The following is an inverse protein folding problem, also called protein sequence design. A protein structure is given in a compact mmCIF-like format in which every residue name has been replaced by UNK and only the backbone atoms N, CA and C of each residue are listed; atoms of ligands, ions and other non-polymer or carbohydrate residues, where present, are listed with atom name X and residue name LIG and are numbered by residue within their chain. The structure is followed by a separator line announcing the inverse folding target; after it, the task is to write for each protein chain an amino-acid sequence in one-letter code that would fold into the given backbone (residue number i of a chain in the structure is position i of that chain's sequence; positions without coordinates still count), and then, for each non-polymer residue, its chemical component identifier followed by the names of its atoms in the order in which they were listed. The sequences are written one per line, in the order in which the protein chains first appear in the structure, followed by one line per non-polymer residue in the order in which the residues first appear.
data_IF_966032344918
#
_entry.id   IF_966032344918
#
_cell.length_a   1.000
_cell.length_b   1.000
_cell.length_c   1.000
_cell.angle_alpha   90.00
_cell.angle_beta   90.00
_cell.angle_gamma   90.00
#
_symmetry.space_group_name_H-M   'P 1'
#
loop_
_entity.id
_entity.type
_entity.pdbx_description
1 polymer ?
#
# COMPACT_ATOMS: atom_id res chain seq x y z
N UNK A 1 28.96 9.52 -10.62
CA UNK A 1 29.29 8.52 -11.90
C UNK A 1 28.74 8.34 -12.83
N UNK A 2 28.04 8.61 -13.68
CA UNK A 2 27.67 8.77 -14.81
C UNK A 2 28.66 9.55 -15.92
N UNK A 3 29.46 10.44 -15.03
CA UNK A 3 30.62 11.37 -15.81
C UNK A 3 31.55 10.11 -15.73
N UNK A 4 31.93 9.59 -14.84
CA UNK A 4 32.90 8.69 -14.62
C UNK A 4 33.29 7.42 -15.81
N UNK A 5 31.83 6.93 -15.78
CA UNK A 5 31.39 6.30 -17.32
C UNK A 5 31.76 6.68 -18.51
N UNK A 6 31.30 7.76 -19.12
CA UNK A 6 31.82 8.54 -20.17
C UNK A 6 32.79 8.56 -20.48
N UNK A 7 33.76 8.41 -19.46
CA UNK A 7 35.40 8.84 -19.91
C UNK A 7 36.16 7.57 -20.00
N UNK A 8 35.63 6.49 -18.47
CA UNK A 8 36.13 5.28 -18.84
C UNK A 8 35.86 4.21 -20.25
N UNK A 9 34.82 4.31 -20.60
CA UNK A 9 34.40 3.16 -21.89
C UNK A 9 35.41 3.11 -22.90
N UNK A 10 35.70 4.44 -23.25
CA UNK A 10 36.33 3.90 -24.48
C UNK A 10 37.71 3.57 -24.47
N UNK A 11 37.88 3.34 -23.25
CA UNK A 11 39.67 2.69 -22.35
C UNK A 11 39.66 1.43 -22.18
N UNK A 12 38.16 0.78 -21.63
CA UNK A 12 37.88 -0.52 -21.86
C UNK A 12 37.66 -1.35 -22.29
N UNK A 13 38.18 -2.46 -23.12
CA UNK A 13 38.08 -3.49 -23.95
C UNK A 13 36.53 -4.14 -23.66
N UNK A 14 36.29 -4.20 -22.49
CA UNK A 14 34.94 -5.11 -21.94
C UNK A 14 34.11 -3.95 -22.31
N UNK A 15 33.88 -2.76 -22.13
CA UNK A 15 33.07 -1.79 -22.26
C UNK A 15 32.79 -1.50 -23.65
N UNK A 16 33.71 -1.69 -24.53
CA UNK A 16 33.70 -1.65 -25.57
C UNK A 16 33.26 -2.59 -26.53
N UNK A 17 33.25 -3.58 -26.32
CA UNK A 17 32.27 -5.01 -26.45
C UNK A 17 30.85 -4.74 -25.99
N UNK A 18 30.80 -4.53 -24.75
CA UNK A 18 29.02 -4.22 -24.87
C UNK A 18 28.55 -3.22 -25.48
N UNK A 19 29.09 -1.90 -26.74
CA UNK A 19 28.70 -0.75 -27.35
C UNK A 19 28.68 -1.55 -28.46
N UNK A 20 28.84 -2.79 -29.34
CA UNK A 20 29.21 -3.24 -30.40
C UNK A 20 28.18 -4.40 -30.34
N UNK A 21 27.38 -4.54 -29.30
CA UNK A 21 26.36 -5.64 -29.25
C UNK A 21 25.24 -5.19 -30.13
N UNK A 22 24.97 -5.75 -31.19
CA UNK A 22 23.24 -5.58 -31.96
C UNK A 22 22.53 -5.80 -31.24
N UNK A 23 21.64 -4.73 -31.51
CA UNK A 23 20.49 -4.41 -30.87
C UNK A 23 19.09 -5.00 -31.73
N UNK A 24 18.56 -5.78 -31.50
CA UNK A 24 17.58 -6.42 -31.97
C UNK A 24 15.97 -5.82 -31.83
N UNK A 25 15.67 -5.15 -33.45
CA UNK A 25 14.71 -4.54 -32.98
C UNK A 25 13.53 -5.43 -33.14
N UNK A 26 12.44 -5.52 -32.18
CA UNK A 26 11.47 -6.17 -31.94
C UNK A 26 10.13 -5.76 -32.42
N UNK A 27 9.77 -6.40 -33.68
CA UNK A 27 8.22 -5.59 -34.20
C UNK A 27 7.32 -6.19 -33.56
N UNK A 28 6.52 -5.76 -32.86
CA UNK A 28 4.91 -5.49 -32.42
C UNK A 28 3.73 -5.78 -33.22
N UNK A 29 2.87 -6.36 -33.25
CA UNK A 29 2.14 -6.45 -34.18
C UNK A 29 0.30 -5.50 -33.25
N UNK A 30 -0.12 -4.74 -34.44
CA UNK A 30 -1.28 -3.98 -33.75
C UNK A 30 -2.15 -5.31 -32.86
N UNK A 31 -2.67 -4.44 -31.14
CA UNK A 31 -3.66 -5.03 -30.63
C UNK A 31 -2.75 -6.10 -29.84
N UNK A 32 -1.65 -6.24 -30.10
CA UNK A 32 -0.75 -7.63 -29.59
C UNK A 32 -0.39 -7.65 -28.03
N UNK A 33 0.49 -6.87 -27.87
CA UNK A 33 1.09 -6.65 -26.60
C UNK A 33 1.47 -5.01 -25.86
N UNK A 34 0.49 -5.49 -24.35
CA UNK A 34 1.13 -4.14 -23.81
C UNK A 34 1.97 -5.04 -22.74
N UNK A 35 2.71 -3.60 -22.46
CA UNK A 35 4.03 -3.60 -21.72
C UNK A 35 3.68 -2.76 -19.91
N UNK A 36 4.01 -3.24 -18.61
CA UNK A 36 3.45 -2.68 -17.47
C UNK A 36 4.81 -2.67 -16.99
N UNK A 37 5.14 -1.82 -16.48
CA UNK A 37 6.31 -1.22 -15.22
C UNK A 37 5.50 -0.38 -14.08
N UNK A 38 6.30 -0.29 -13.22
CA UNK A 38 6.24 0.58 -12.30
C UNK A 38 7.60 1.49 -11.89
N UNK A 39 7.30 2.82 -12.02
CA UNK A 39 8.18 3.89 -11.76
C UNK A 39 7.81 4.16 -10.34
N UNK A 40 8.98 4.05 -9.54
CA UNK A 40 9.10 4.85 -8.12
C UNK A 40 9.30 6.11 -8.38
N UNK A 41 8.70 6.73 -7.41
CA UNK A 41 8.34 8.18 -7.87
C UNK A 41 9.03 8.78 -6.12
N UNK A 42 10.37 9.43 -6.01
CA UNK A 42 10.64 9.99 -4.68
C UNK A 42 10.07 11.18 -4.36
N UNK A 43 9.87 11.32 -3.37
CA UNK A 43 9.68 12.80 -2.44
C UNK A 43 7.79 13.48 -2.55
N UNK A 44 6.93 12.41 -2.76
CA UNK A 44 5.73 12.88 -2.92
C UNK A 44 4.90 13.76 -1.61
N UNK A 45 3.93 14.94 -2.71
CA UNK A 45 3.82 16.12 -1.70
C UNK A 45 3.05 15.40 -0.46
N UNK A 46 3.38 15.96 0.66
CA UNK A 46 2.50 15.47 2.24
C UNK A 46 1.44 15.01 2.46
N UNK A 47 0.40 15.67 2.07
CA UNK A 47 -0.73 16.07 2.08
C UNK A 47 -1.39 15.21 1.14
N UNK A 48 -0.58 14.52 0.15
CA UNK A 48 -1.11 13.52 -0.13
C UNK A 48 -1.21 11.83 0.58
N UNK A 49 -0.78 11.85 1.80
CA UNK A 49 -1.56 11.42 2.85
C UNK A 49 -0.72 9.72 2.15
N UNK A 50 0.40 9.35 1.57
CA UNK A 50 1.20 8.14 1.21
C UNK A 50 1.96 7.69 2.45
N UNK A 51 1.79 6.21 2.91
CA UNK A 51 2.18 5.55 4.05
C UNK A 51 3.66 5.76 4.00
N UNK A 52 4.56 5.99 2.66
CA UNK A 52 5.51 6.06 2.69
C UNK A 52 6.20 7.44 1.96
N UNK A 53 7.68 7.80 1.83
CA UNK A 53 8.22 8.87 1.36
C UNK A 53 8.12 8.56 -0.14
N UNK A 54 7.43 7.81 -1.19
CA UNK A 54 7.16 7.15 -2.49
C UNK A 54 6.32 7.22 -2.52
N UNK A 55 5.81 7.79 -4.25
CA UNK A 55 4.55 7.70 -4.69
C UNK A 55 5.20 6.87 -6.13
N UNK A 56 4.01 5.86 -6.52
CA UNK A 56 4.63 5.16 -7.40
C UNK A 56 3.38 5.19 -8.88
N UNK A 57 3.85 5.17 -9.83
CA UNK A 57 3.52 5.43 -11.14
C UNK A 57 3.69 3.64 -11.79
N UNK A 58 2.02 3.46 -12.04
CA UNK A 58 2.09 2.07 -12.76
C UNK A 58 1.64 2.72 -14.13
N UNK A 59 3.13 2.48 -15.12
CA UNK A 59 2.90 2.96 -16.95
C UNK A 59 2.19 1.78 -17.38
N UNK A 60 1.74 2.16 -18.31
CA UNK A 60 0.97 0.65 -19.44
C UNK A 60 1.24 1.17 -20.76
N UNK A 61 2.22 0.63 -21.74
CA UNK A 61 2.49 0.75 -22.91
C UNK A 61 2.24 -0.27 -23.71
N UNK A 62 1.39 0.02 -25.13
CA UNK A 62 0.78 -0.42 -26.19
C UNK A 62 2.61 -0.51 -27.22
N UNK A 63 2.78 -1.58 -26.90
CA UNK A 63 4.39 -1.91 -27.84
C UNK A 63 4.07 -2.06 -29.24
N UNK A 64 3.04 -1.83 -30.09
CA UNK A 64 2.95 -1.47 -31.44
C UNK A 64 3.20 0.01 -31.41
N UNK A 65 2.08 0.72 -30.92
CA UNK A 65 2.16 2.23 -31.62
C UNK A 65 3.00 2.79 -30.23
N UNK A 66 3.27 2.84 -29.23
CA UNK A 66 3.95 3.57 -28.04
C UNK A 66 3.24 4.08 -27.38
N UNK A 67 1.74 4.38 -27.55
CA UNK A 67 1.09 5.14 -26.93
C UNK A 67 1.02 4.40 -25.03
N UNK A 68 0.86 5.47 -24.15
CA UNK A 68 0.80 5.10 -23.11
C UNK A 68 0.29 5.24 -21.92
N UNK A 69 -0.32 5.12 -21.05
CA UNK A 69 -0.68 6.26 -19.74
C UNK A 69 -0.38 5.38 -19.04
N UNK A 70 -0.41 6.46 -17.58
CA UNK A 70 0.20 6.28 -16.47
C UNK A 70 -0.96 6.19 -15.31
N UNK A 71 -0.84 5.50 -14.04
CA UNK A 71 -2.06 5.85 -12.81
C UNK A 71 -0.81 5.68 -11.48
N UNK A 72 -1.32 6.87 -10.85
CA UNK A 72 -0.68 7.24 -9.66
C UNK A 72 -1.01 6.23 -8.61
N UNK A 73 -0.04 5.58 -7.68
CA UNK A 73 -0.68 4.57 -6.71
C UNK A 73 0.15 4.95 -4.92
N UNK A 74 -0.70 4.54 -4.30
CA UNK A 74 0.43 5.01 -2.68
C UNK A 74 1.03 3.27 -2.55
N UNK A 75 0.97 2.45 -3.13
CA UNK A 75 1.33 0.86 -2.97
C UNK A 75 2.15 0.10 -4.27
N UNK A 76 2.50 -0.55 -4.49
CA UNK A 76 3.05 -1.41 -5.17
C UNK A 76 2.14 -3.12 -4.98
N UNK A 77 1.46 -3.22 -4.07
CA UNK A 77 1.10 -4.43 -3.42
C UNK A 77 -0.32 -5.04 -4.94
N UNK A 78 -0.63 -6.04 -4.53
CA UNK A 78 -1.12 -6.44 -5.85
C UNK A 78 -3.07 -5.89 -5.86
N UNK A 79 -3.56 -5.47 -4.46
CA UNK A 79 -5.08 -4.54 -4.53
C UNK A 79 -4.33 -3.51 -5.29
N UNK A 80 -3.29 -2.72 -5.42
CA UNK A 80 -3.46 -1.06 -5.68
C UNK A 80 -2.68 -1.48 -7.01
N UNK A 81 -2.33 -2.45 -7.51
CA UNK A 81 -1.65 -2.93 -8.83
C UNK A 81 -2.61 -3.27 -9.80
N UNK A 82 -3.54 -4.05 -9.16
CA UNK A 82 -4.95 -4.49 -9.97
C UNK A 82 -6.33 -3.23 -10.33
N UNK A 83 -6.22 -2.39 -8.96
CA UNK A 83 -6.70 -1.02 -9.35
C UNK A 83 -6.08 -0.25 -10.30
N UNK A 84 -4.63 0.12 -10.09
CA UNK A 84 -3.99 1.17 -11.05
C UNK A 84 -4.40 0.19 -12.47
N UNK A 85 -4.03 -1.17 -12.93
CA UNK A 85 -4.67 -1.43 -14.25
C UNK A 85 -5.85 -1.57 -14.55
N UNK A 86 -6.74 -1.40 -13.90
CA UNK A 86 -8.42 -1.54 -14.08
C UNK A 86 -8.37 -0.40 -14.67
N UNK A 87 -7.81 0.95 -13.83
CA UNK A 87 -7.99 2.35 -14.66
C UNK A 87 -6.98 2.65 -16.10
N UNK A 88 -6.03 2.29 -15.85
CA UNK A 88 -5.06 2.08 -17.05
C UNK A 88 -5.42 1.74 -18.54
N UNK A 89 -6.01 0.62 -18.20
CA UNK A 89 -6.82 -0.03 -19.56
C UNK A 89 -7.73 0.22 -19.99
N UNK A 90 -8.72 1.03 -18.80
CA UNK A 90 -9.68 1.89 -19.23
C UNK A 90 -9.18 3.38 -20.19
N UNK A 91 -8.20 3.69 -19.39
CA UNK A 91 -7.36 5.34 -20.38
C UNK A 91 -6.62 4.78 -21.74
N UNK A 92 -6.43 3.22 -21.79
CA UNK A 92 -5.85 2.95 -23.47
C UNK A 92 -6.98 2.56 -24.38
N UNK A 93 -8.11 2.52 -23.36
CA UNK A 93 -9.38 1.81 -24.29
C UNK A 93 -9.96 0.46 -24.72
N UNK A 94 -9.18 -0.05 -24.20
CA UNK A 94 -9.20 -1.95 -23.96
C UNK A 94 -7.82 -2.94 -23.66
N UNK A 95 -8.06 -4.10 -24.26
CA UNK A 95 -7.09 -5.01 -23.66
C UNK A 95 -6.41 -5.22 -25.51
N UNK A 96 -5.21 -6.02 -24.93
CA UNK A 96 -4.09 -6.63 -25.96
C UNK A 96 -4.25 -7.93 -25.35
N UNK A 97 -3.55 -8.82 -26.69
CA UNK A 97 -3.93 -10.06 -26.48
C UNK A 97 -3.16 -10.82 -25.14
N UNK A 98 -1.83 -10.30 -25.13
CA UNK A 98 -0.84 -9.85 -24.16
C UNK A 98 -0.65 -9.35 -22.87
N UNK A 99 -0.08 -9.01 -22.27
CA UNK A 99 0.32 -8.57 -20.84
C UNK A 99 1.80 -9.08 -20.53
N UNK A 100 3.08 -7.72 -20.81
CA UNK A 100 4.09 -7.99 -20.06
C UNK A 100 4.50 -7.42 -18.97
N UNK A 101 5.33 -8.60 -18.54
CA UNK A 101 6.01 -7.67 -16.77
C UNK A 101 7.15 -8.00 -16.56
N UNK A 102 7.48 -7.08 -15.59
CA UNK A 102 9.03 -7.61 -15.51
C UNK A 102 8.75 -8.54 -14.08
N UNK A 103 9.41 -8.92 -13.38
CA UNK A 103 9.47 -10.22 -12.18
C UNK A 103 8.94 -9.33 -11.08
N UNK A 104 7.81 -9.13 -10.67
CA UNK A 104 7.19 -8.29 -9.74
C UNK A 104 6.69 -9.38 -8.76
N UNK A 105 6.45 -9.47 -7.81
CA UNK A 105 6.13 -10.12 -6.73
C UNK A 105 4.49 -10.27 -6.41
N UNK A 106 4.27 -9.68 -7.06
CA UNK A 106 2.46 -9.40 -6.99
C UNK A 106 2.10 -9.89 -8.55
N UNK A 107 3.01 -10.07 -9.56
CA UNK A 107 2.23 -10.91 -10.83
C UNK A 107 3.17 -12.62 -10.33
N UNK A 108 4.08 -12.63 -10.23
CA UNK A 108 4.30 -14.26 -10.21
C UNK A 108 4.95 -14.54 -8.40
N UNK A 109 4.82 -15.59 -8.48
CA UNK A 109 5.60 -16.55 -7.24
C UNK A 109 6.94 -16.41 -7.23
N UNK A 110 7.54 -15.98 -6.43
CA UNK A 110 9.09 -16.23 -6.76
C UNK A 110 9.91 -17.62 -6.85
N UNK A 111 8.99 -18.44 -5.58
CA UNK A 111 9.08 -19.95 -5.02
C UNK A 111 8.57 -20.70 -6.12
N UNK A 112 7.47 -20.85 -6.69
CA UNK A 112 7.18 -21.61 -7.65
C UNK A 112 7.45 -21.12 -9.36
N UNK A 113 7.72 -19.98 -9.43
CA UNK A 113 7.28 -19.27 -10.81
C UNK A 113 6.07 -19.26 -11.34
N UNK A 114 5.19 -19.31 -10.45
CA UNK A 114 3.95 -19.20 -11.45
C UNK A 114 3.12 -18.20 -11.39
N UNK A 115 2.06 -17.83 -12.15
CA UNK A 115 0.99 -16.17 -11.18
C UNK A 115 0.81 -16.36 -10.12
N UNK A 116 1.00 -15.31 -9.53
CA UNK A 116 0.12 -15.58 -7.72
C UNK A 116 -0.96 -15.41 -7.99
N UNK A 117 -1.97 -16.34 -7.31
CA UNK A 117 -3.51 -16.59 -7.38
C UNK A 117 -4.96 -15.46 -8.07
N UNK A 118 -4.71 -14.12 -7.34
CA UNK A 118 -5.25 -13.33 -7.20
C UNK A 118 -4.75 -12.63 -8.83
N UNK A 119 -3.42 -12.65 -9.12
CA UNK A 119 -3.09 -12.35 -10.20
C UNK A 119 -3.59 -12.94 -11.64
N UNK A 120 -3.60 -14.44 -11.37
CA UNK A 120 -4.06 -15.11 -12.33
C UNK A 120 -5.58 -15.00 -12.79
N UNK A 121 -6.40 -14.77 -11.32
CA UNK A 121 -7.84 -14.77 -11.51
C UNK A 121 -7.74 -13.40 -12.13
N UNK A 122 -7.29 -12.42 -11.92
CA UNK A 122 -7.83 -10.89 -12.77
C UNK A 122 -7.40 -11.27 -14.48
N UNK A 123 -6.14 -11.19 -14.24
CA UNK A 123 -5.51 -11.90 -16.23
C UNK A 123 -6.50 -13.30 -16.68
N UNK A 124 -6.94 -14.11 -16.23
CA UNK A 124 -8.45 -15.00 -16.31
C UNK A 124 -9.45 -14.14 -16.43
N UNK A 125 -10.24 -13.26 -15.38
CA UNK A 125 -11.52 -12.49 -16.09
C UNK A 125 -11.31 -11.54 -17.26
N UNK A 126 -9.86 -11.02 -17.74
CA UNK A 126 -10.03 -10.13 -18.86
C UNK A 126 -9.57 -11.05 -19.89
N UNK A 127 -9.64 -12.42 -19.78
CA UNK A 127 -9.01 -13.14 -21.06
C UNK A 127 -8.04 -12.68 -21.84
N UNK A 128 -6.48 -12.20 -20.64
CA UNK A 128 -5.87 -11.76 -21.62
C UNK A 128 -4.34 -13.16 -20.84
N UNK A 129 -3.43 -12.93 -22.29
CA UNK A 129 -1.91 -14.15 -21.33
C UNK A 129 -1.14 -13.19 -20.16
N UNK A 130 -0.94 -13.19 -19.36
CA UNK A 130 -0.13 -12.37 -18.92
C UNK A 130 1.54 -13.50 -18.75
N UNK A 131 2.42 -12.89 -19.63
CA UNK A 131 3.97 -13.42 -19.68
C UNK A 131 4.80 -11.73 -18.87
N UNK A 132 5.97 -12.81 -17.70
CA UNK A 132 6.89 -12.46 -17.41
C UNK A 132 8.20 -12.43 -18.19
N UNK A 133 9.04 -11.37 -18.12
CA UNK A 133 10.26 -11.63 -18.24
C UNK A 133 10.92 -12.01 -17.79
N UNK A 134 11.82 -13.39 -18.78
CA UNK A 134 12.73 -14.10 -18.00
C UNK A 134 14.50 -13.06 -17.69
N UNK A 135 14.63 -13.14 -16.75
CA UNK A 135 16.40 -12.39 -16.42
C UNK A 135 17.18 -12.02 -17.23
N UNK A 136 17.28 -10.63 -17.46
CA UNK A 136 18.33 -10.08 -18.33
C UNK A 136 17.92 -10.31 -19.83
N UNK A 137 16.29 -10.03 -19.84
CA UNK A 137 15.95 -9.90 -21.37
C UNK A 137 15.51 -8.72 -21.13
N UNK A 138 15.54 -7.47 -20.59
CA UNK A 138 15.47 -6.26 -20.94
C UNK A 138 15.46 -5.78 -21.91
N UNK A 139 15.59 -6.45 -22.98
CA UNK A 139 14.91 -5.77 -24.49
C UNK A 139 14.22 -6.08 -25.21
N UNK A 140 12.98 -6.96 -24.01
CA UNK A 140 11.93 -7.10 -24.56
C UNK A 140 10.63 -6.17 -24.03
N UNK A 141 11.09 -4.94 -23.19
CA UNK A 141 10.41 -3.80 -22.15
C UNK A 141 11.01 -2.96 -23.08
N UNK A 142 11.57 -1.89 -23.77
CA UNK A 142 12.08 -0.76 -24.14
C UNK A 142 11.06 -0.06 -24.58
N UNK A 143 10.01 -0.04 -24.63
CA UNK A 143 8.78 0.93 -25.05
C UNK A 143 8.36 1.04 -23.73
N UNK A 144 7.89 0.67 -22.90
CA UNK A 144 7.34 1.43 -21.26
C UNK A 144 9.23 1.60 -20.32
N UNK A 145 10.09 1.12 -20.42
CA UNK A 145 11.32 1.94 -20.01
C UNK A 145 11.45 3.25 -20.41
N UNK A 146 11.56 3.43 -21.93
CA UNK A 146 11.67 4.81 -22.54
C UNK A 146 10.16 5.43 -21.76
N UNK A 147 9.20 5.28 -21.45
CA UNK A 147 7.83 6.19 -21.29
C UNK A 147 8.37 6.37 -19.62
N UNK A 148 8.45 5.26 -19.17
CA UNK A 148 9.10 5.42 -17.32
C UNK A 148 10.17 7.09 -17.42
N UNK A 149 11.04 6.45 -18.09
CA UNK A 149 12.01 7.70 -18.40
C UNK A 149 11.98 8.94 -18.52
N UNK A 150 10.20 8.81 -19.38
CA UNK A 150 9.83 10.37 -20.14
C UNK A 150 9.23 11.15 -18.71
N UNK A 151 8.12 10.00 -18.18
CA UNK A 151 7.48 10.59 -17.35
C UNK A 151 8.76 10.73 -15.98
N UNK A 152 9.01 9.83 -15.55
CA UNK A 152 10.25 10.53 -14.57
C UNK A 152 11.16 12.05 -14.97
N UNK A 153 11.41 12.17 -15.68
CA UNK A 153 12.16 13.51 -16.31
C UNK A 153 11.42 14.62 -16.58
N UNK A 154 10.09 14.33 -17.56
CA UNK A 154 9.85 15.59 -18.05
C UNK A 154 8.42 15.65 -17.41
N UNK A 155 7.92 15.32 -16.66
CA UNK A 155 6.54 15.22 -15.87
C UNK A 155 6.72 15.32 -14.28
N UNK A 156 7.32 14.48 -13.60
CA UNK A 156 7.27 14.35 -12.20
C UNK A 156 8.59 15.55 -11.26
N UNK A 157 9.68 15.38 -12.03
CA UNK A 157 10.69 16.52 -12.00
C UNK A 157 9.79 18.20 -12.01
N UNK A 158 8.70 18.07 -12.99
CA UNK A 158 8.27 19.73 -12.92
C UNK A 158 6.93 19.71 -12.79
N UNK A 159 6.39 19.00 -11.64
CA UNK A 159 5.15 18.99 -11.24
C UNK A 159 5.45 19.68 -10.03
N UNK A 160 4.09 20.68 -10.00
CA UNK A 160 4.52 21.46 -8.85
C UNK A 160 3.35 20.61 -7.47
N UNK A 161 4.09 21.32 -6.13
CA UNK A 161 4.06 20.49 -5.03
C UNK A 161 2.74 20.98 -4.14
N UNK A 162 2.40 21.40 -4.79
CA UNK A 162 0.71 22.36 -4.16
C UNK A 162 -0.44 21.28 -4.99
N UNK A 163 -0.22 20.42 -5.78
CA UNK A 163 -1.32 19.63 -6.21
C UNK A 163 -1.82 18.60 -5.71
N UNK A 164 -3.49 18.36 -5.47
CA UNK A 164 -3.84 17.28 -5.32
C UNK A 164 -3.53 16.15 -6.01
N UNK A 165 -3.84 14.94 -5.54
CA UNK A 165 -3.46 13.63 -6.25
C UNK A 165 -4.42 13.55 -7.50
N UNK A 166 -5.71 14.19 -7.10
CA UNK A 166 -6.33 13.78 -8.23
C UNK A 166 -5.72 15.10 -9.74
N UNK A 167 -5.56 16.07 -9.19
CA UNK A 167 -4.92 16.82 -10.13
C UNK A 167 -3.46 16.51 -10.85
N UNK A 168 -2.55 16.17 -9.81
CA UNK A 168 -1.70 15.41 -10.13
C UNK A 168 -2.02 13.84 -11.24
N UNK A 169 -3.06 13.06 -11.34
CA UNK A 169 -3.56 12.14 -12.23
C UNK A 169 -3.62 12.59 -13.63
N UNK A 170 -4.37 14.02 -13.03
CA UNK A 170 -5.17 14.27 -14.53
C UNK A 170 -4.02 14.95 -15.23
N UNK A 171 -2.80 16.05 -14.57
CA UNK A 171 -1.85 16.00 -15.10
C UNK A 171 -0.83 15.21 -15.81
N UNK A 172 -0.98 14.01 -15.57
CA UNK A 172 0.16 12.99 -16.18
C UNK A 172 -1.00 12.25 -17.20
N UNK A 173 -2.17 12.27 -17.09
CA UNK A 173 -2.82 12.07 -18.36
C UNK A 173 -2.77 12.86 -19.56
N UNK A 174 -3.05 13.99 -19.13
CA UNK A 174 -2.79 15.35 -20.13
C UNK A 174 -1.44 15.23 -20.58
N UNK A 175 -0.11 15.14 -20.29
CA UNK A 175 1.04 14.94 -20.42
C UNK A 175 1.06 13.47 -21.06
N UNK A 176 0.95 12.10 -20.56
CA UNK A 176 0.85 11.47 -21.26
C UNK A 176 0.14 11.50 -23.02
N UNK A 177 -1.03 11.73 -23.31
CA UNK A 177 -1.98 12.42 -24.25
C UNK A 177 -1.00 13.38 -25.24
N UNK A 178 -0.66 14.32 -24.42
CA UNK A 178 0.32 15.24 -25.41
C UNK A 178 1.34 14.88 -26.08
N UNK A 179 2.12 13.17 -25.74
CA UNK A 179 3.18 12.01 -26.18
C UNK A 179 2.60 11.58 -27.14
N UNK A 180 1.29 11.56 -27.43
CA UNK A 180 0.78 10.70 -28.70
C UNK A 180 1.47 11.24 -29.86
N UNK A 181 1.16 12.38 -29.74
CA UNK A 181 1.75 13.23 -31.23
C UNK A 181 3.16 12.85 -31.35
N UNK A 182 3.87 12.01 -30.50
CA UNK A 182 5.51 12.21 -31.03
C UNK A 182 5.54 11.09 -32.06
N UNK A 183 6.30 11.64 -32.80
CA UNK A 183 7.34 11.13 -34.02
C UNK A 183 8.01 9.87 -33.88
N UNK A 184 7.55 8.79 -34.37
CA UNK A 184 7.70 7.02 -34.52
C UNK A 184 8.43 6.76 -35.60
N UNK A 185 9.45 6.45 -35.69
CA UNK A 185 10.22 5.65 -37.00
C UNK A 185 9.95 4.03 -36.87
N UNK A 186 8.93 3.20 -37.08
CA UNK A 186 9.04 2.32 -37.37
C UNK A 186 9.72 1.85 -39.03
N UNK A 187 9.87 0.62 -39.35
CA UNK A 187 10.45 0.13 -40.51
C UNK A 187 10.05 0.85 -42.31
N UNK A 188 8.28 1.04 -41.92
CA UNK A 188 7.46 1.78 -42.71
C UNK A 188 7.64 2.65 -42.72
N UNK A 189 8.64 3.72 -42.16
CA UNK A 189 8.63 5.09 -42.57
C UNK A 189 8.08 6.25 -41.28
N UNK A 190 8.37 7.27 -41.45
CA UNK A 190 7.97 8.64 -40.58
C UNK A 190 6.26 8.24 -40.22
N UNK A 191 6.01 8.07 -38.69
CA UNK A 191 4.83 8.15 -38.16
C UNK A 191 4.66 8.85 -37.03
N UNK A 192 3.56 9.24 -36.12
CA UNK A 192 3.16 9.15 -35.40
C UNK A 192 2.31 7.80 -33.93
N UNK A 193 2.65 8.27 -32.51
CA UNK A 193 1.76 7.21 -31.61
C UNK A 193 1.20 7.29 -32.11
N UNK A 194 0.04 8.28 -32.22
CA UNK A 194 -1.67 8.24 -32.56
C UNK A 194 -1.80 7.93 -33.69
N UNK A 195 -0.95 7.79 -34.82
CA UNK A 195 -1.56 7.24 -36.22
C UNK A 195 -1.07 5.89 -35.90
N UNK A 196 -0.26 5.29 -35.70
CA UNK A 196 -0.40 3.95 -35.22
C UNK A 196 -1.32 3.25 -34.52
N UNK A 197 -1.76 4.13 -33.14
CA UNK A 197 -2.55 3.68 -31.97
C UNK A 197 -3.98 3.56 -33.12
N UNK A 198 -4.29 4.20 -34.31
CA UNK A 198 -5.24 4.09 -34.72
C UNK A 198 -5.79 2.50 -35.92
N UNK A 199 -4.21 1.65 -35.69
CA UNK A 199 -4.50 0.55 -36.37
C UNK A 199 -4.82 -0.54 -34.92
N UNK A 200 -3.93 -0.19 -33.74
CA UNK A 200 -4.50 -1.05 -32.73
C UNK A 200 -5.93 -1.69 -32.65
N UNK A 201 -6.38 -2.89 -32.70
CA UNK A 201 -7.19 -3.60 -32.71
C UNK A 201 -7.63 -3.90 -31.12
N UNK A 202 -7.75 -3.22 -29.97
CA UNK A 202 -8.15 -3.50 -28.78
C UNK A 202 -9.51 -4.01 -28.82
N UNK A 203 -9.41 -5.34 -27.67
CA UNK A 203 -10.80 -5.94 -27.08
C UNK A 203 -11.42 -4.89 -26.28
N UNK A 204 -12.48 -5.28 -25.94
CA UNK A 204 -13.59 -3.96 -25.12
C UNK A 204 -12.90 -4.70 -23.68
N UNK A 205 -13.43 -3.92 -22.76
CA UNK A 205 -13.32 -4.48 -21.42
C UNK A 205 -14.28 -5.24 -20.97
N UNK A 206 -13.83 -6.13 -20.14
CA UNK A 206 -15.46 -6.68 -19.12
C UNK A 206 -16.37 -5.71 -19.12
N UNK A 207 -17.54 -6.21 -19.04
CA UNK A 207 -18.85 -5.30 -18.69
C UNK A 207 -18.59 -5.06 -16.98
N UNK A 208 -18.54 -6.20 -16.16
CA UNK A 208 -17.73 -6.19 -14.94
C UNK A 208 -16.86 -6.16 -14.63
N UNK A 209 -16.32 -5.25 -13.97
CA UNK A 209 -15.22 -4.80 -13.05
C UNK A 209 -14.97 -5.58 -12.25
N UNK A 210 -13.32 -6.32 -12.41
CA UNK A 210 -12.72 -6.96 -11.71
C UNK A 210 -12.63 -6.45 -10.01
N UNK A 211 -13.50 -7.28 -9.03
CA UNK A 211 -13.30 -7.09 -7.40
C UNK A 211 -12.45 -7.07 -7.15
N UNK A 212 -11.21 -5.96 -6.64
CA UNK A 212 -10.29 -5.68 -6.38
C UNK A 212 -10.24 -5.45 -4.79
N UNK A 213 -10.17 -6.80 -3.64
CA UNK A 213 -10.45 -6.25 -2.18
C UNK A 213 -9.23 -7.10 -1.61
N UNK A 214 -8.75 -5.51 -0.39
CA UNK A 214 -7.67 -6.36 0.67
C UNK A 214 -8.33 -6.79 1.59
N UNK A 215 -7.44 -7.71 2.22
CA UNK A 215 -7.80 -8.77 3.00
C UNK A 215 -6.55 -8.89 3.94
N UNK A 216 -6.69 -8.40 5.20
CA UNK A 216 -6.07 -8.14 6.77
C UNK A 216 -6.64 -9.03 7.61
N UNK A 217 -5.72 -9.81 7.78
CA UNK A 217 -5.88 -10.60 9.15
C UNK A 217 -5.86 -9.78 10.20
N UNK A 218 -6.63 -9.67 11.58
CA UNK A 218 -6.38 -8.84 12.83
C UNK A 218 -7.05 -10.18 13.90
N UNK A 219 -6.45 -9.92 14.89
CA UNK A 219 -6.96 -10.05 16.60
C UNK A 219 -8.10 -9.65 16.95
N UNK A 220 -9.24 -9.80 17.15
CA UNK A 220 -10.42 -9.12 18.41
C UNK A 220 -9.85 -9.18 19.31
N UNK A 221 -10.08 -8.06 20.43
CA UNK A 221 -9.53 -7.73 21.67
C UNK A 221 -10.58 -8.10 21.95
N UNK A 222 -10.20 -8.59 24.07
CA UNK A 222 -11.20 -8.52 24.25
C UNK A 222 -12.07 -8.13 24.87
N UNK A 223 -12.33 -6.63 24.18
CA UNK A 223 -13.72 -5.76 24.15
C UNK A 223 -14.47 -5.89 22.81
N UNK A 224 -14.36 -7.25 22.07
CA UNK A 224 -14.63 -7.59 20.86
C UNK A 224 -14.53 -6.15 19.99
N UNK A 225 -13.39 -5.81 19.49
CA UNK A 225 -12.70 -4.72 18.99
C UNK A 225 -11.45 -5.16 17.68
N UNK A 226 -11.34 -4.63 17.02
CA UNK A 226 -10.36 -4.62 16.12
C UNK A 226 -9.60 -3.73 15.72
N UNK A 227 -8.31 -3.72 15.49
CA UNK A 227 -7.82 -2.49 14.90
C UNK A 227 -7.82 -2.39 13.78
N UNK A 228 -8.18 -1.04 13.00
CA UNK A 228 -7.71 -1.66 11.41
C UNK A 228 -7.67 0.13 10.96
N UNK A 229 -6.14 0.41 10.51
CA UNK A 229 -6.02 1.69 10.12
C UNK A 229 -6.37 2.72 10.44
N UNK A 230 -5.73 2.47 12.01
CA UNK A 230 -5.42 3.53 13.31
C UNK A 230 -6.84 3.73 14.09
N UNK A 231 -7.74 2.80 13.43
CA UNK A 231 -9.16 2.84 14.09
C UNK A 231 -9.55 2.04 14.96
N UNK A 232 -10.77 1.79 15.43
CA UNK A 232 -11.48 0.64 16.32
C UNK A 232 -12.50 0.26 15.27
N UNK A 233 -13.40 -1.00 15.48
CA UNK A 233 -14.08 -1.41 14.95
C UNK A 233 -14.56 -2.63 15.61
N UNK A 234 -15.99 -2.40 16.03
CA UNK A 234 -16.81 -3.68 16.86
C UNK A 234 -16.95 -4.88 16.18
N UNK A 235 -16.51 -5.83 16.96
CA UNK A 235 -17.25 -7.33 16.10
C UNK A 235 -18.36 -8.10 17.34
N UNK A 236 -19.15 -9.19 17.07
CA UNK A 236 -19.65 -9.60 17.59
C UNK A 236 -18.88 -10.46 18.91
N UNK A 237 -19.56 -10.20 20.13
CA UNK A 237 -18.69 -10.64 21.38
C UNK A 237 -18.01 -11.96 21.63
N UNK A 238 -18.69 -12.50 20.81
CA UNK A 238 -18.60 -13.98 20.48
C UNK A 238 -16.86 -14.15 20.05
N UNK A 239 -16.86 -13.22 19.19
CA UNK A 239 -15.31 -13.49 18.19
C UNK A 239 -14.08 -12.32 19.37
N UNK A 240 -14.91 -12.43 20.55
CA UNK A 240 -13.23 -11.85 21.30
C UNK A 240 -12.21 -12.57 21.25
N UNK A 241 -11.16 -12.07 20.91
CA UNK A 241 -9.70 -12.38 21.39
C UNK A 241 -9.46 -13.83 19.95
N UNK A 242 -10.33 -13.84 19.23
CA UNK A 242 -10.26 -14.68 17.75
C UNK A 242 -9.54 -13.79 16.62
N UNK A 243 -9.21 -14.95 15.64
CA UNK A 243 -8.28 -14.17 14.76
C UNK A 243 -9.93 -14.06 13.61
N UNK A 244 -10.24 -12.54 13.00
CA UNK A 244 -10.71 -12.27 11.76
C UNK A 244 -9.93 -11.89 10.69
N UNK A 245 -11.25 -12.22 9.81
CA UNK A 245 -10.14 -11.03 8.19
C UNK A 245 -11.28 -9.93 8.29
N UNK A 246 -10.43 -8.61 7.94
CA UNK A 246 -10.79 -7.58 7.53
C UNK A 246 -10.80 -7.09 6.14
N UNK A 247 -11.93 -7.26 5.06
CA UNK A 247 -11.78 -6.98 3.74
C UNK A 247 -12.12 -5.46 3.24
N UNK A 248 -12.09 -5.05 2.64
CA UNK A 248 -11.89 -3.91 2.03
C UNK A 248 -11.65 -3.88 0.60
N UNK A 249 -13.44 -3.88 -0.25
CA UNK A 249 -13.39 -3.08 -1.46
C UNK A 249 -12.20 -2.13 -1.83
N UNK A 250 -11.22 -1.57 -2.70
CA UNK A 250 -10.41 -0.77 -2.82
C UNK A 250 -11.59 0.48 -3.19
N UNK A 251 -11.53 1.70 -2.53
CA UNK A 251 -12.33 2.45 -2.53
C UNK A 251 -13.68 2.48 -2.11
N UNK A 252 -14.17 1.52 -1.16
CA UNK A 252 -15.01 1.58 -0.75
C UNK A 252 -15.27 2.25 0.45
N UNK A 253 -16.17 3.13 1.05
CA UNK A 253 -16.12 3.66 2.35
C UNK A 253 -16.75 2.46 3.30
N UNK A 254 -16.60 1.39 2.85
CA UNK A 254 -17.29 0.16 4.23
C UNK A 254 -16.17 -0.58 4.35
N UNK A 255 -16.09 -1.40 5.68
CA UNK A 255 -15.28 -2.31 5.88
C UNK A 255 -16.23 -3.91 5.85
N UNK A 256 -16.20 -4.91 5.54
CA UNK A 256 -16.74 -6.18 5.94
C UNK A 256 -15.37 -6.78 6.86
N UNK A 257 -15.84 -7.44 8.14
CA UNK A 257 -15.36 -8.22 9.40
C UNK A 257 -16.01 -9.67 8.92
N UNK A 258 -14.98 -10.55 8.81
CA UNK A 258 -15.20 -11.77 8.50
C UNK A 258 -14.64 -12.95 9.49
N UNK A 259 -15.31 -14.20 9.66
CA UNK A 259 -14.42 -15.00 9.92
C UNK A 259 -13.56 -15.99 9.32
N UNK A 260 -12.45 -16.26 9.97
CA UNK A 260 -11.57 -16.57 9.20
C UNK A 260 -12.12 -18.05 8.28
N UNK A 261 -13.06 -18.75 8.25
CA UNK A 261 -13.97 -19.38 7.45
C UNK A 261 -15.22 -18.34 6.35
N UNK A 262 -14.88 -17.20 6.28
CA UNK A 262 -15.15 -16.33 5.52
C UNK A 262 -16.88 -15.83 5.36
N UNK A 263 -17.26 -16.35 6.58
CA UNK A 263 -18.72 -15.43 7.11
C UNK A 263 -18.61 -14.22 7.40
N UNK A 264 -18.97 -13.34 6.72
CA UNK A 264 -19.26 -11.43 7.39
C UNK A 264 -20.05 -11.20 8.41
N UNK A 265 -19.58 -11.30 9.23
CA UNK A 265 -20.06 -11.05 10.73
C UNK A 265 -19.81 -9.47 11.07
N UNK A 266 -19.56 -8.72 10.85
CA UNK A 266 -19.59 -7.32 10.71
C UNK A 266 -19.46 -6.17 9.40
N UNK A 267 -20.21 -5.35 9.07
CA UNK A 267 -19.89 -4.35 8.04
C UNK A 267 -20.31 -2.73 9.01
N UNK A 268 -19.06 -2.32 8.86
CA UNK A 268 -18.71 -0.80 9.56
C UNK A 268 -18.20 0.18 8.32
N UNK A 269 -18.74 1.26 8.33
CA UNK A 269 -18.37 2.61 7.87
C UNK A 269 -16.84 3.11 8.18
N UNK A 270 -16.34 2.95 7.22
CA UNK A 270 -14.70 3.14 7.32
C UNK A 270 -14.30 5.09 7.70
N UNK A 271 -13.70 4.95 9.05
CA UNK A 271 -13.31 6.13 9.13
C UNK A 271 -11.77 6.86 8.76
N UNK A 272 -11.79 8.04 8.78
CA UNK A 272 -10.84 8.41 8.30
C UNK A 272 -9.38 7.81 8.70
N UNK A 273 -8.09 7.44 8.18
CA UNK A 273 -7.12 6.38 8.70
C UNK A 273 -6.67 7.61 9.62
N UNK A 274 -6.03 6.98 10.80
CA UNK A 274 -5.62 7.40 11.99
C UNK A 274 -6.32 8.62 13.16
N UNK A 275 -7.22 8.53 12.78
CA UNK A 275 -8.27 9.40 13.91
C UNK A 275 -8.60 9.01 15.60
N UNK A 276 -7.91 7.75 15.36
CA UNK A 276 -8.11 6.94 16.77
C UNK A 276 -9.67 6.63 17.38
N UNK A 277 -10.77 6.89 16.24
CA UNK A 277 -11.76 6.70 16.73
C UNK A 277 -12.29 5.16 16.86
N UNK A 278 -13.22 5.05 17.83
CA UNK A 278 -14.31 3.70 17.92
C UNK A 278 -15.68 3.53 17.14
N UNK A 279 -15.43 2.74 16.66
CA UNK A 279 -16.60 2.42 15.57
C UNK A 279 -17.51 1.59 15.88
N UNK A 280 -18.64 1.74 16.69
CA UNK A 280 -19.25 0.27 17.65
C UNK A 280 -20.29 0.23 16.55
N UNK A 281 -20.97 -1.26 16.27
CA UNK A 281 -22.78 -1.06 16.57
C UNK A 281 -23.16 -1.33 17.38
N UNK A 282 -24.11 -0.85 17.53
CA UNK A 282 -24.96 -0.74 18.73
C UNK A 282 -25.88 -2.18 19.14
N UNK A 283 -25.96 -3.55 18.60
CA UNK A 283 -26.24 -4.96 18.71
C UNK A 283 -25.00 -5.54 19.37
N UNK A 284 -24.02 -5.28 18.59
CA UNK A 284 -22.62 -5.10 19.62
C UNK A 284 -22.07 -5.29 20.86
N UNK A 285 -22.75 -3.33 21.08
CA UNK A 285 -22.53 -3.12 22.71
C UNK A 285 -23.44 -3.51 23.16
N UNK A 286 -25.01 -3.94 23.11
CA UNK A 286 -26.06 -4.81 23.59
C UNK A 286 -25.26 -6.09 24.32
N UNK A 287 -24.82 -6.88 23.28
CA UNK A 287 -24.57 -8.50 23.76
C UNK A 287 -23.12 -7.97 24.49
N UNK A 288 -21.96 -7.13 24.46
CA UNK A 288 -21.23 -7.62 24.91
C UNK A 288 -21.48 -7.22 26.77
N UNK A 289 -22.38 -6.23 27.00
CA UNK A 289 -22.73 -5.66 28.08
C UNK A 289 -23.90 -6.98 28.68
N UNK A 290 -24.37 -7.53 27.76
CA UNK A 290 -25.51 -8.61 28.44
C UNK A 290 -24.36 -9.75 28.95
N UNK A 291 -23.53 -10.44 28.58
CA UNK A 291 -22.50 -11.16 28.57
C UNK A 291 -21.55 -10.80 29.82
N UNK A 292 -21.33 -9.09 30.26
CA UNK A 292 -20.30 -8.77 30.91
C UNK A 292 -21.26 -8.88 32.19
N UNK A 293 -22.64 -8.81 32.03
CA UNK A 293 -23.19 -8.36 33.18
C UNK A 293 -23.51 -9.58 33.93
N UNK A 294 -23.87 -11.32 32.95
CA UNK A 294 -23.96 -12.16 33.38
C UNK A 294 -22.51 -12.90 33.93
N UNK A 295 -21.68 -12.46 33.63
CA UNK A 295 -20.48 -13.19 34.64
C UNK A 295 -19.66 -11.89 35.52
N UNK A 296 -20.43 -11.40 35.96
CA UNK A 296 -19.97 -10.33 37.02
C UNK A 296 -20.23 -11.68 38.29
N UNK A 297 -19.10 -11.56 38.66
CA UNK A 297 -19.45 -12.93 39.94
C UNK A 297 -20.25 -11.85 41.34
N UNK A 298 -21.04 -12.59 42.27
CA UNK A 298 -21.73 -12.00 43.08
C UNK A 298 -20.94 -11.56 43.51
N UNK A 299 -21.33 -9.44 44.07
CA UNK A 299 -20.24 -8.73 44.65
C UNK A 299 -19.73 -9.54 45.85
N UNK A 300 -17.95 -9.35 45.41
CA UNK A 300 -17.62 -9.09 46.52
C UNK A 300 -17.29 -7.70 47.50
N UNK A 301 -17.79 -7.78 48.54
CA UNK A 301 -17.71 -6.30 49.47
C UNK A 301 -16.02 -5.90 48.60
N UNK A 302 -15.86 -4.85 48.46
CA UNK A 302 -15.03 -3.78 47.66
C UNK A 302 -14.41 -3.53 49.23
N UNK A 303 -13.21 -3.73 49.14
CA UNK A 303 -12.30 -3.42 50.42
C UNK A 303 -12.39 -2.12 51.02
N UNK A 304 -12.98 -1.82 51.73
CA UNK A 304 -12.92 -0.57 52.65
C UNK A 304 -11.57 0.04 52.02
N UNK A 305 -12.05 1.66 51.10
CA UNK A 305 -10.83 2.29 51.00
C UNK A 305 -10.20 2.68 52.64
N UNK A 306 -9.22 2.63 53.06
CA UNK A 306 -8.78 2.95 54.30
C UNK A 306 -7.66 4.27 53.88
N UNK A 307 -7.84 5.00 54.25
CA UNK A 307 -7.23 6.26 54.51
C UNK A 307 -5.89 6.11 55.26
N UNK A 308 -4.61 6.28 54.86
CA UNK A 308 -3.70 5.59 54.89
C UNK A 308 -3.01 7.00 55.15
N UNK A 309 -2.53 7.75 56.41
CA UNK A 309 -2.04 8.54 56.25
C UNK A 309 -1.05 9.43 55.94
N UNK A 310 0.31 9.85 55.60
CA UNK A 310 1.02 9.92 55.04
C UNK A 310 2.31 9.57 55.96
N UNK A 311 3.22 8.83 56.05
CA UNK A 311 4.41 8.85 57.28
C UNK A 311 4.88 9.76 57.70
N UNK A 312 5.80 9.88 58.86
CA UNK A 312 6.51 10.92 59.28
C UNK A 312 7.51 11.11 58.29
N UNK A 313 8.27 10.37 57.46
CA UNK A 313 8.87 10.62 56.30
C UNK A 313 8.59 11.88 55.44
N UNK A 314 7.53 11.03 54.54
CA UNK A 314 6.45 12.17 53.49
C UNK A 314 5.87 13.36 53.87
N UNK A 315 5.97 13.60 55.02
CA UNK A 315 5.49 14.68 56.06
C UNK A 315 7.06 15.76 56.14
N UNK A 316 7.46 15.03 56.60
CA UNK A 316 9.01 15.78 56.76
C UNK A 316 9.35 16.61 55.36
N UNK A 317 9.31 15.27 53.88
CA UNK A 317 9.58 16.05 52.68
C UNK A 317 8.63 17.11 52.20
N UNK A 318 7.04 17.06 52.65
CA UNK A 318 6.44 17.94 52.78
C UNK A 318 6.40 19.18 52.81
N UNK A 319 7.36 19.17 54.42
CA UNK A 319 7.50 20.61 55.30
C UNK A 319 8.75 21.15 54.20
N UNK A 320 9.46 20.41 53.87
CA UNK A 320 10.74 21.13 52.60
C UNK A 320 10.13 21.34 51.99
N UNK A 321 9.36 20.74 51.07
CA UNK A 321 9.24 21.37 49.82
C UNK A 321 7.94 22.67 50.13
N UNK A 322 7.53 22.85 51.24
CA UNK A 322 6.65 24.26 51.73
C UNK A 322 7.36 24.59 51.79
N UNK A 323 8.54 25.12 52.29
CA UNK A 323 9.80 25.89 52.82
C UNK A 323 9.27 26.13 54.32
N UNK A 324 8.74 25.22 54.62
CA UNK A 324 8.72 25.18 56.67
C UNK A 324 8.97 23.95 57.33
N UNK A 325 10.18 23.04 56.74
CA UNK A 325 10.97 22.89 57.47
C UNK A 325 12.79 22.71 56.96
N UNK A 326 13.42 22.31 57.97
CA UNK A 326 15.14 21.72 58.09
C UNK A 326 15.08 21.13 56.96
N UNK A 327 16.68 21.33 55.89
CA UNK A 327 16.39 21.02 55.06
C UNK A 327 17.20 19.34 55.55
N UNK A 328 16.37 18.07 55.53
CA UNK A 328 17.04 16.63 55.79
C UNK A 328 17.77 16.45 54.46
N UNK A 329 19.70 16.49 54.64
CA UNK A 329 19.76 15.59 53.71
C UNK A 329 19.52 14.08 54.46
N UNK A 330 18.78 13.75 53.57
CA UNK A 330 18.67 11.93 53.76
C UNK A 330 19.29 11.44 52.22
N UNK A 331 19.81 10.68 52.26
CA UNK A 331 20.61 9.76 50.97
C UNK A 331 18.92 8.69 51.41
N UNK A 332 17.91 8.78 50.38
CA UNK A 332 17.25 7.85 50.01
C UNK A 332 18.27 6.41 49.45
N UNK A 333 18.06 5.64 50.51
CA UNK A 333 18.95 4.38 49.96
C UNK A 333 17.90 3.44 49.37
N UNK A 334 18.38 3.18 48.01
CA UNK A 334 17.10 2.33 46.83
C UNK A 334 16.96 1.06 47.36
N UNK A 335 17.69 0.45 48.39
CA UNK A 335 17.86 -0.86 49.30
C UNK A 335 16.36 -0.91 50.15
N UNK A 336 16.48 0.44 50.88
CA UNK A 336 14.85 0.33 51.87
C UNK A 336 13.59 0.32 50.87
N UNK A 337 13.34 1.19 49.92
CA UNK A 337 12.69 0.91 48.70
C UNK A 337 12.00 -0.64 48.23
N UNK A 338 13.50 -1.33 47.62
CA UNK A 338 13.30 -2.57 47.40
C UNK A 338 12.89 -3.38 48.12
N UNK A 339 13.27 -3.36 49.47
CA UNK A 339 12.85 -4.28 50.80
C UNK A 339 10.95 -3.70 51.02
N UNK A 340 10.78 -2.70 51.24
CA UNK A 340 9.55 -2.12 51.54
C UNK A 340 8.59 -2.81 49.87
N UNK A 341 9.13 -2.81 48.67
CA UNK A 341 8.55 -3.28 47.77
C UNK A 341 7.46 -4.60 47.41
N UNK A 342 9.41 -5.71 47.51
CA UNK A 342 9.48 -7.05 48.16
C UNK A 342 8.31 -7.26 48.99
N UNK A 343 7.94 -6.84 50.31
CA UNK A 343 7.22 -7.04 51.41
C UNK A 343 5.80 -6.17 51.51
N UNK A 344 5.53 -5.30 50.01
CA UNK A 344 4.00 -5.34 49.39
C UNK A 344 3.67 -6.16 48.55
N UNK A 345 4.60 -7.11 47.70
CA UNK A 345 4.10 -8.20 46.67
C UNK A 345 3.54 -9.48 47.72
N UNK A 346 3.16 -9.19 48.54
CA UNK A 346 2.23 -10.58 49.14
C UNK A 346 1.02 -10.41 48.88
N UNK A 347 0.47 -9.97 47.81
CA UNK A 347 -1.65 -9.98 47.40
C UNK A 347 -1.11 -11.89 46.64
N UNK A 348 -1.56 -12.54 47.22
CA UNK A 348 -1.81 -13.73 46.72
C UNK A 348 -3.66 -13.98 46.74
#
# INVERSE_FOLDING_TARGET
RQIRDRALRPACTACAHVTQRPNAIIGHSPGEETQFDWLELPDPPVHWGFPTKKAYLLVGSLAHSGVWRGVLSPSMDIPHLLAAMTTLLALLGGLTRVWRFDRMRTVLDPVTGDLTPMFAAFAKHHGVQAIVCRPRSGNRKGVVEKNNHTAAQRWWRTLPDDLTLEQAQASIETFARGQDGRPRRPEAGKTTAAAMFAAERLRPLPPVVFPVVVTEQRTATRQALIDWRGNRYSVPPELAATKVEVRQRLGADTIDIATTSGTVVARHRVAEPGLGVTIRDTGHVTALEAIALASAPPGRPHRRKERIPPGPAALRAAQVLAGTGEPVTTVISLAAYEQAAKNRNTLR
#
